data_IF_967091035760
#
_entry.id   IF_967091035760
#
_cell.length_a   1.000
_cell.length_b   1.000
_cell.length_c   1.000
_cell.angle_alpha   90.00
_cell.angle_beta   90.00
_cell.angle_gamma   90.00
#
_symmetry.space_group_name_H-M   'P 1'
#
loop_
_entity.id
_entity.type
_entity.pdbx_description
1 polymer ?
#
# COMPACT_ATOMS: atom_id res chain seq x y z
N UNK A 1 5.73 3.72 7.57
CA UNK A 1 5.13 3.69 9.00
C UNK A 1 3.95 2.12 8.81
N UNK A 2 2.94 2.25 7.64
CA UNK A 2 2.20 0.96 7.69
C UNK A 2 3.10 -0.51 7.97
N UNK A 3 3.52 -0.63 7.04
CA UNK A 3 4.40 -2.14 6.41
C UNK A 3 5.30 -2.24 8.22
N UNK A 4 6.05 -1.31 8.51
CA UNK A 4 5.86 -1.39 9.46
C UNK A 4 5.73 -2.00 10.94
N UNK A 5 4.56 -1.85 11.08
CA UNK A 5 3.57 -2.09 11.97
C UNK A 5 3.24 -3.45 11.23
N UNK A 6 2.98 -3.95 10.16
CA UNK A 6 2.61 -5.14 9.95
C UNK A 6 3.96 -6.35 10.50
N UNK A 7 5.08 -5.64 10.11
CA UNK A 7 6.14 -6.62 10.31
C UNK A 7 6.94 -6.39 12.00
N UNK A 8 5.88 -6.11 12.61
CA UNK A 8 6.14 -5.71 14.30
C UNK A 8 4.54 -6.32 14.88
N UNK A 9 3.98 -6.94 13.77
CA UNK A 9 2.54 -7.97 14.44
C UNK A 9 1.76 -7.03 14.76
N UNK A 10 2.17 -5.49 14.73
CA UNK A 10 1.00 -4.22 15.69
C UNK A 10 -0.12 -4.35 14.22
N UNK A 11 -0.87 -5.52 14.28
CA UNK A 11 -2.05 -5.30 13.46
C UNK A 11 -2.72 -4.10 13.38
N UNK A 12 -3.66 -3.98 14.40
CA UNK A 12 -4.40 -3.08 14.84
C UNK A 12 -4.09 -1.24 14.34
N UNK A 13 -2.60 -1.14 14.89
CA UNK A 13 -1.71 0.03 14.14
C UNK A 13 -2.12 -0.14 13.08
N UNK A 14 -1.33 -1.31 11.94
CA UNK A 14 -1.68 -1.35 10.71
C UNK A 14 -3.18 -0.78 9.86
N UNK A 15 -3.91 -1.52 10.46
CA UNK A 15 -5.77 -1.85 9.72
C UNK A 15 -5.91 -0.39 9.81
N UNK A 16 -5.48 0.63 11.07
CA UNK A 16 -6.07 2.17 11.20
C UNK A 16 -5.65 2.85 10.41
N UNK A 17 -4.60 2.14 9.39
CA UNK A 17 -4.08 3.49 8.19
C UNK A 17 -5.21 3.56 7.22
N UNK A 18 -5.89 2.59 7.01
CA UNK A 18 -6.91 2.83 6.09
C UNK A 18 -8.04 3.62 6.38
N UNK A 19 -8.80 4.22 5.41
CA UNK A 19 -9.99 5.06 5.31
C UNK A 19 -10.82 4.27 5.78
N UNK A 20 -11.03 3.30 4.53
CA UNK A 20 -11.66 2.08 4.75
C UNK A 20 -11.18 0.58 4.23
N UNK A 21 -10.98 -0.13 4.97
CA UNK A 21 -10.39 -0.87 4.74
C UNK A 21 -11.53 -1.97 3.74
N UNK A 22 -10.95 -3.06 2.81
CA UNK A 22 -11.92 -3.69 2.12
C UNK A 22 -11.90 -5.17 2.59
N UNK A 23 -11.35 -5.51 3.57
CA UNK A 23 -11.64 -6.75 4.25
C UNK A 23 -11.79 -6.31 6.00
N UNK A 24 -11.97 -7.36 6.32
CA UNK A 24 -12.26 -7.48 7.58
C UNK A 24 -10.98 -7.48 8.55
N UNK A 25 -11.06 -6.79 9.99
CA UNK A 25 -9.62 -7.38 10.74
C UNK A 25 -9.00 -8.75 10.36
N UNK A 26 -9.64 -9.26 10.88
CA UNK A 26 -9.58 -10.58 11.13
C UNK A 26 -9.11 -11.19 9.59
N UNK A 27 -9.25 -10.91 8.53
CA UNK A 27 -9.16 -11.29 7.27
C UNK A 27 -7.74 -10.74 7.03
N UNK A 28 -7.68 -9.21 6.93
CA UNK A 28 -6.69 -8.39 7.31
C UNK A 28 -5.44 -9.22 7.98
N UNK A 29 -5.46 -9.70 9.48
CA UNK A 29 -4.38 -9.85 10.27
C UNK A 29 -3.62 -11.32 9.69
N UNK A 30 -5.06 -12.27 9.24
CA UNK A 30 -4.56 -13.60 8.81
C UNK A 30 -3.96 -13.53 7.51
N UNK A 31 -3.76 -12.09 6.62
CA UNK A 31 -3.11 -12.24 5.58
C UNK A 31 -1.61 -11.92 5.35
N UNK A 32 -1.39 -11.69 6.41
CA UNK A 32 -0.01 -11.47 7.25
C UNK A 32 0.84 -12.21 8.25
N UNK A 33 -0.07 -12.99 8.41
CA UNK A 33 0.50 -14.01 9.58
C UNK A 33 1.43 -15.08 8.95
N UNK A 34 2.07 -15.39 7.92
CA UNK A 34 3.31 -16.12 7.57
C UNK A 34 3.95 -14.92 7.21
N UNK A 35 4.40 -13.56 7.38
CA UNK A 35 4.75 -12.58 6.76
C UNK A 35 5.93 -12.16 7.80
N UNK A 36 7.86 -12.25 7.34
CA UNK A 36 8.32 -12.12 8.88
C UNK A 36 8.99 -11.32 8.06
N UNK A 37 9.16 -10.79 7.00
CA UNK A 37 9.98 -9.62 6.65
C UNK A 37 9.63 -8.84 5.22
N UNK A 38 9.38 -7.37 5.39
CA UNK A 38 9.24 -6.82 4.06
C UNK A 38 9.80 -5.46 3.62
N UNK A 39 10.31 -5.60 2.16
CA UNK A 39 11.01 -4.58 2.03
C UNK A 39 10.10 -3.64 0.98
N UNK A 40 9.88 -2.53 0.91
CA UNK A 40 9.49 -2.19 -0.11
C UNK A 40 10.33 -0.77 -0.86
N UNK A 41 9.96 -0.84 -2.28
CA UNK A 41 10.56 -0.15 -3.05
C UNK A 41 9.18 0.97 -3.79
N UNK A 42 9.24 2.16 -3.64
CA UNK A 42 7.90 3.48 -4.19
C UNK A 42 8.32 4.07 -5.20
N UNK A 43 7.92 4.07 -6.07
CA UNK A 43 7.92 5.05 -6.94
C UNK A 43 7.08 6.71 -6.42
N UNK A 44 7.71 7.62 -5.91
CA UNK A 44 7.02 8.61 -5.38
C UNK A 44 5.69 9.43 -6.89
N UNK A 45 4.88 9.50 -6.03
CA UNK A 45 4.28 10.49 -7.20
C UNK A 45 4.83 11.49 -7.57
N UNK A 46 4.43 11.64 -8.80
CA UNK A 46 4.81 12.69 -10.08
C UNK A 46 3.49 14.11 -10.11
N UNK A 47 2.65 13.36 -9.92
CA UNK A 47 1.44 14.00 -10.12
C UNK A 47 0.08 13.62 -9.00
N UNK A 48 -0.28 14.96 -8.44
CA UNK A 48 -1.25 14.78 -7.37
C UNK A 48 -2.36 15.56 -7.96
N UNK A 49 -3.94 14.27 -7.87
CA UNK A 49 -4.75 14.73 -8.52
C UNK A 49 -5.99 15.19 -7.51
N UNK A 50 -5.84 16.85 -7.68
CA UNK A 50 -6.54 17.34 -6.79
C UNK A 50 -8.80 17.05 -6.92
N UNK A 51 -9.64 16.52 -6.07
CA UNK A 51 -10.88 16.01 -6.57
C UNK A 51 -11.77 16.31 -5.66
N UNK A 52 -12.79 17.77 -5.92
CA UNK A 52 -13.75 18.29 -5.27
C UNK A 52 -13.95 17.46 -3.59
N UNK A 53 -12.74 18.49 -2.83
CA UNK A 53 -12.71 18.20 -1.02
C UNK A 53 -11.83 16.85 -0.81
N UNK A 54 -10.74 16.73 -1.66
CA UNK A 54 -10.03 15.84 -1.50
C UNK A 54 -8.72 15.50 -2.34
N UNK A 55 -6.87 15.21 -2.15
CA UNK A 55 -6.43 14.54 -2.71
C UNK A 55 -6.15 13.59 -2.41
N UNK A 56 -5.66 12.82 -4.44
CA UNK A 56 -5.90 11.47 -4.14
C UNK A 56 -4.42 11.17 -4.90
N UNK A 57 -3.63 10.08 -4.33
CA UNK A 57 -2.33 9.79 -4.97
C UNK A 57 -2.03 8.74 -4.94
N UNK A 58 -1.79 8.15 -6.44
CA UNK A 58 -0.88 7.04 -6.49
C UNK A 58 0.47 6.64 -6.66
N UNK A 59 0.63 5.44 -5.82
CA UNK A 59 1.79 5.08 -5.56
C UNK A 59 2.41 3.89 -6.10
N UNK A 60 3.17 3.97 -7.37
CA UNK A 60 3.59 2.54 -7.86
C UNK A 60 4.50 2.17 -6.41
N UNK A 61 4.26 0.80 -6.66
CA UNK A 61 4.84 0.03 -5.39
C UNK A 61 5.42 -1.38 -5.44
N UNK A 62 6.83 -1.82 -5.57
CA UNK A 62 7.03 -3.12 -5.59
C UNK A 62 7.54 -3.69 -4.43
N UNK A 63 6.96 -5.09 -4.20
CA UNK A 63 7.51 -5.46 -2.40
C UNK A 63 7.56 -7.02 -2.71
N UNK A 64 8.67 -6.80 -1.69
CA UNK A 64 9.18 -8.35 -1.30
C UNK A 64 8.83 -8.85 0.27
N UNK A 65 8.45 -9.64 0.44
CA UNK A 65 7.50 -10.55 1.35
C UNK A 65 8.30 -11.68 1.31
N UNK A 66 9.12 -11.24 2.75
CA UNK A 66 9.76 -12.83 3.68
C UNK A 66 8.88 -13.04 3.82
N UNK A 67 8.55 -14.59 3.96
CA UNK A 67 8.09 -15.28 4.76
C UNK A 67 8.63 -16.21 5.79
N UNK A 68 7.69 -16.94 6.62
CA UNK A 68 8.61 -17.95 7.75
C UNK A 68 8.88 -19.01 7.51
N UNK A 69 8.77 -19.46 6.31
CA UNK A 69 8.87 -20.81 5.74
C UNK A 69 10.41 -20.69 4.59
N UNK A 70 10.66 -19.51 4.46
CA UNK A 70 11.86 -19.23 4.19
C UNK A 70 11.76 -18.89 2.39
N UNK A 71 10.36 -18.32 2.36
CA UNK A 71 10.18 -18.44 0.71
C UNK A 71 10.27 -16.90 0.67
N UNK A 72 10.33 -15.84 -0.64
CA UNK A 72 10.25 -14.66 -1.10
C UNK A 72 9.66 -14.85 -2.27
N UNK A 73 8.32 -13.85 -1.59
CA UNK A 73 6.98 -13.54 -2.29
C UNK A 73 7.28 -11.98 -3.03
N UNK A 74 7.49 -11.71 -4.78
CA UNK A 74 7.64 -10.40 -5.18
C UNK A 74 5.72 -10.09 -4.88
N UNK A 75 5.48 -8.75 -5.14
CA UNK A 75 4.24 -7.96 -5.61
C UNK A 75 4.82 -6.62 -6.47
N UNK A 76 3.69 -6.91 -7.50
CA UNK A 76 3.90 -5.23 -7.96
C UNK A 76 2.77 -4.42 -7.87
N UNK A 77 2.48 -3.47 -7.99
CA UNK A 77 0.91 -2.41 -8.13
C UNK A 77 1.13 -1.35 -7.30
N UNK A 78 0.01 -0.96 -6.72
CA UNK A 78 -0.77 0.92 -7.11
C UNK A 78 -1.17 0.84 -5.37
N UNK A 79 -0.58 1.73 -4.36
CA UNK A 79 -1.15 2.22 -3.72
C UNK A 79 -2.07 3.32 -4.01
N UNK A 80 -2.82 3.48 -3.46
CA UNK A 80 -3.97 5.10 -3.64
C UNK A 80 -4.34 5.72 -2.56
N UNK A 81 -3.76 6.80 -2.13
CA UNK A 81 -3.74 7.43 -0.65
C UNK A 81 -4.99 8.44 -0.90
N UNK A 82 -5.64 8.99 0.16
CA UNK A 82 -6.03 10.04 0.30
C UNK A 82 -6.05 10.68 1.54
N UNK A 83 -6.03 12.41 1.17
CA UNK A 83 -6.45 13.30 2.29
C UNK A 83 -7.95 14.15 1.82
N UNK A 84 -8.24 14.54 2.97
CA UNK A 84 -8.92 15.98 3.00
C UNK A 84 -8.00 17.19 2.42
N UNK A 85 -8.68 18.11 1.54
CA UNK A 85 -8.45 19.14 1.27
C UNK A 85 -9.27 20.48 1.54
N UNK A 86 -10.53 20.23 2.45
CA UNK A 86 -11.27 21.33 3.09
C UNK A 86 -11.04 22.06 4.51
N UNK A 87 -11.48 22.67 4.58
CA UNK A 87 -11.44 23.87 5.69
C UNK A 87 -13.03 23.30 7.04
N UNK A 88 -12.43 23.49 8.18
CA UNK A 88 -10.95 23.67 8.63
C UNK A 88 -9.83 22.33 8.47
N UNK A 89 -8.60 22.74 8.09
CA UNK A 89 -7.54 21.92 7.39
C UNK A 89 -6.99 20.62 8.52
N UNK A 90 -7.52 20.22 9.37
CA UNK A 90 -7.95 19.86 10.84
C UNK A 90 -7.32 18.07 10.41
N UNK A 91 -6.92 17.39 9.08
CA UNK A 91 -6.82 16.42 8.15
C UNK A 91 -6.00 16.35 7.27
N UNK A 92 -4.59 16.92 7.45
CA UNK A 92 -3.71 16.84 6.47
C UNK A 92 -3.21 15.61 6.58
N UNK A 93 -3.70 14.75 7.59
CA UNK A 93 -3.03 13.46 7.35
C UNK A 93 -3.74 12.05 6.08
N UNK A 94 -2.26 11.67 5.78
CA UNK A 94 -2.58 10.80 4.57
C UNK A 94 -3.43 9.30 5.14
N UNK A 95 -4.52 8.89 4.48
CA UNK A 95 -4.93 7.55 4.96
C UNK A 95 -4.72 6.54 3.71
N UNK A 96 -4.18 5.37 3.47
CA UNK A 96 -4.77 4.34 2.43
C UNK A 96 -5.89 4.23 1.87
N UNK A 97 -6.11 4.43 0.88
CA UNK A 97 -7.32 4.77 0.67
C UNK A 97 -8.06 3.02 -0.30
N UNK A 98 -7.04 2.84 -0.99
CA UNK A 98 -6.53 1.63 -2.18
C UNK A 98 -5.70 0.79 -2.48
N UNK A 99 -5.83 -0.18 -2.41
CA UNK A 99 -4.27 -0.82 -3.08
C UNK A 99 -4.95 -1.96 -3.73
N UNK A 100 -4.17 -2.51 -4.87
CA UNK A 100 -4.01 -3.43 -5.58
C UNK A 100 -2.94 -3.62 -5.67
N UNK A 101 -2.15 -5.25 -5.40
CA UNK A 101 -1.17 -5.71 -5.36
C UNK A 101 -1.07 -7.17 -6.15
N UNK A 102 -0.16 -7.61 -6.97
CA UNK A 102 -0.66 -8.43 -7.56
C UNK A 102 1.17 -9.56 -7.13
N UNK A 103 0.66 -10.85 -6.82
CA UNK A 103 2.10 -11.73 -6.64
C UNK A 103 2.86 -11.62 -8.33
N UNK A 104 3.88 -11.62 -8.53
CA UNK A 104 4.66 -11.89 -9.96
C UNK A 104 5.79 -12.25 -9.56
N UNK A 105 6.40 -12.77 -11.04
CA UNK A 105 7.99 -12.83 -10.76
C UNK A 105 8.47 -11.66 -10.77
N UNK A 106 9.86 -11.68 -9.54
CA UNK A 106 11.16 -10.60 -9.63
C UNK A 106 11.52 -10.34 -11.60
N UNK A 107 11.40 -8.72 -11.74
CA UNK A 107 12.07 -8.66 -13.07
C UNK A 107 12.74 -7.37 -12.86
N UNK A 108 13.04 -6.54 -13.86
CA UNK A 108 13.55 -5.33 -13.59
C UNK A 108 12.35 -4.06 -13.19
N UNK A 109 12.74 -4.08 -11.79
CA UNK A 109 12.05 -3.26 -10.72
C UNK A 109 11.36 -1.80 -11.59
N UNK A 110 12.74 -0.75 -12.50
CA UNK A 110 12.12 0.23 -12.82
C UNK A 110 10.80 -0.05 -13.92
N UNK A 111 10.48 -0.96 -14.52
CA UNK A 111 9.67 -1.77 -15.27
C UNK A 111 8.17 -2.16 -14.91
N UNK A 112 8.31 -2.80 -13.63
CA UNK A 112 7.04 -3.01 -12.86
C UNK A 112 7.12 -2.06 -12.26
N UNK A 113 7.29 -0.41 -11.84
CA UNK A 113 7.04 0.41 -10.87
C UNK A 113 6.06 1.10 -12.02
N UNK A 114 6.72 1.15 -13.64
CA UNK A 114 6.28 1.68 -14.36
C UNK A 114 4.82 1.37 -14.94
N UNK A 115 4.58 -0.07 -14.66
CA UNK A 115 2.93 -0.88 -14.62
C UNK A 115 2.50 -0.93 -14.08
N UNK A 116 2.63 -0.34 -12.29
CA UNK A 116 2.37 -0.96 -11.81
C UNK A 116 0.97 -0.13 -11.25
N UNK A 117 0.95 0.76 -11.96
CA UNK A 117 -0.49 2.07 -11.62
C UNK A 117 -1.28 1.82 -12.83
N UNK A 118 -0.93 1.02 -13.99
CA UNK A 118 -2.06 1.38 -14.68
C UNK A 118 -3.04 0.68 -15.18
N UNK A 119 -4.30 1.05 -14.21
CA UNK A 119 -5.27 0.44 -14.59
C UNK A 119 -5.37 0.00 -16.36
N UNK A 120 -6.36 -1.37 -15.99
CA UNK A 120 -6.01 -1.87 -17.67
C UNK A 120 -7.37 -0.79 -18.08
N UNK A 121 -7.46 -0.20 -19.44
CA UNK A 121 -8.49 0.34 -19.97
C UNK A 121 -9.50 -0.47 -20.34
#
# INVERSE_FOLDING_TARGET
>A
SYYNAIERGEYERAYAYWENASQTFDEFAAGFEDTLAIQLIVQPPTHMDGAAGSVYVQIPTVLFAGHTDGTLHTYSGCFVTRRSNIEPADTTTWHLYDATLTETDLNNIATMLSEACVTGE
#
